data_IF_386126856898
#
_entry.id   IF_386126856898
#
_cell.length_a   1.000
_cell.length_b   1.000
_cell.length_c   1.000
_cell.angle_alpha   90.00
_cell.angle_beta   90.00
_cell.angle_gamma   90.00
#
_symmetry.space_group_name_H-M   'P 1'
#
loop_
_entity.id
_entity.type
_entity.pdbx_description
1 polymer ?
#
# COMPACT_ATOMS: atom_id res chain seq x y z
N UNK A 1 3.19 -4.44 24.56
CA UNK A 1 2.77 -4.77 22.83
C UNK A 1 3.48 -3.46 21.91
N UNK A 2 3.86 -3.56 20.68
CA UNK A 2 3.97 -2.74 19.63
C UNK A 2 2.67 -2.06 18.99
N UNK A 3 1.18 -2.57 19.41
CA UNK A 3 0.09 -1.83 18.54
C UNK A 3 -0.53 -0.77 19.56
N UNK A 4 -1.68 -0.17 18.52
CA UNK A 4 -2.30 0.95 19.65
C UNK A 4 -3.15 -0.25 20.22
N UNK A 5 -3.95 0.56 21.11
CA UNK A 5 -4.44 -0.55 21.87
C UNK A 5 -6.37 -0.23 21.13
N UNK A 6 -6.98 -1.30 21.63
CA UNK A 6 -8.25 -0.62 20.94
C UNK A 6 -9.10 0.72 21.74
N UNK A 7 -9.76 1.18 20.79
CA UNK A 7 -10.44 2.97 21.45
C UNK A 7 -9.44 3.60 21.11
N UNK A 8 -8.39 3.73 20.98
CA UNK A 8 -6.93 4.32 20.91
C UNK A 8 -7.69 5.48 19.92
N UNK A 9 -7.65 7.19 20.41
CA UNK A 9 -7.74 8.18 19.39
C UNK A 9 -6.65 8.89 18.57
N UNK A 10 -7.12 9.17 17.73
CA UNK A 10 -6.18 9.69 16.66
C UNK A 10 -7.10 10.82 16.06
N UNK A 11 -5.70 11.84 15.66
CA UNK A 11 -6.17 13.04 15.19
C UNK A 11 -7.24 14.04 15.68
N UNK A 12 -7.02 14.27 17.22
CA UNK A 12 -8.07 14.76 18.28
C UNK A 12 -9.35 14.54 18.32
N UNK A 13 -9.60 13.08 18.22
CA UNK A 13 -10.70 12.54 18.46
C UNK A 13 -11.88 12.20 16.36
N UNK A 14 -11.35 12.64 15.73
CA UNK A 14 -11.42 12.41 14.76
C UNK A 14 -11.51 10.73 13.87
N UNK A 15 -10.21 10.28 14.42
CA UNK A 15 -10.21 8.73 14.53
C UNK A 15 -10.09 7.84 15.97
N UNK A 16 -11.06 7.03 15.23
CA UNK A 16 -11.14 5.89 16.95
C UNK A 16 -10.59 4.49 16.04
N UNK A 17 -9.53 3.88 16.84
CA UNK A 17 -8.91 2.21 16.39
C UNK A 17 -10.51 1.70 17.07
N UNK A 18 -10.38 0.59 15.95
CA UNK A 18 -11.12 -0.55 16.27
C UNK A 18 -10.76 -1.73 16.59
N UNK A 19 -9.43 -1.98 16.15
CA UNK A 19 -8.83 -3.48 16.03
C UNK A 19 -7.97 -3.37 15.04
N UNK A 20 -6.96 -4.59 15.19
CA UNK A 20 -5.38 -4.19 14.06
C UNK A 20 -6.19 -5.31 12.83
N UNK A 21 -6.09 -4.91 11.62
CA UNK A 21 -6.56 -5.67 10.63
C UNK A 21 -4.88 -6.86 9.96
N UNK A 22 -3.87 -6.24 10.35
CA UNK A 22 -1.96 -6.65 10.05
C UNK A 22 -1.23 -5.73 10.43
N UNK A 23 -0.32 -6.56 10.71
CA UNK A 23 1.11 -6.26 10.82
C UNK A 23 2.22 -6.49 9.85
N UNK A 24 2.78 -5.99 9.48
CA UNK A 24 4.06 -6.59 8.53
C UNK A 24 5.59 -5.72 8.98
N UNK A 25 6.27 -5.75 8.67
CA UNK A 25 8.29 -5.33 9.03
C UNK A 25 8.43 -3.76 9.36
N UNK A 26 7.22 -3.08 8.29
CA UNK A 26 7.26 -2.03 8.33
C UNK A 26 6.07 -1.09 8.37
N UNK A 27 4.81 -1.68 8.81
CA UNK A 27 4.17 -1.39 9.56
C UNK A 27 2.78 -1.55 10.13
N UNK A 28 1.80 -1.18 10.76
CA UNK A 28 0.66 -1.93 11.37
C UNK A 28 -0.93 -1.41 10.58
N UNK A 29 -1.66 -2.22 10.25
CA UNK A 29 -2.93 -1.54 9.51
C UNK A 29 -4.08 -2.00 10.76
N UNK A 30 -4.82 -0.84 10.64
CA UNK A 30 -5.99 -1.05 11.38
C UNK A 30 -7.45 -0.73 11.01
N UNK A 31 -8.63 -1.47 11.35
CA UNK A 31 -9.56 -0.99 11.20
C UNK A 31 -10.25 0.34 12.17
N UNK A 32 -10.59 1.57 11.72
CA UNK A 32 -11.03 2.32 12.47
C UNK A 32 -12.53 3.28 12.21
N UNK A 33 -12.54 4.27 13.16
CA UNK A 33 -13.88 4.79 12.47
C UNK A 33 -13.78 6.29 12.51
N UNK A 34 -13.93 6.70 11.53
CA UNK A 34 -14.03 7.95 11.00
C UNK A 34 -15.16 8.97 11.21
N UNK A 35 -15.18 10.03 12.46
CA UNK A 35 -16.56 11.02 12.56
C UNK A 35 -16.38 11.57 11.44
N UNK A 36 -17.45 11.46 10.50
CA UNK A 36 -17.62 12.96 9.87
C UNK A 36 -19.19 13.51 9.85
N UNK A 37 -19.12 14.61 9.78
CA UNK A 37 -20.34 15.68 9.81
C UNK A 37 -20.65 16.16 8.02
N UNK A 38 -21.92 15.16 8.11
CA UNK A 38 -22.44 15.34 6.82
C UNK A 38 -23.52 17.28 6.99
N UNK A 39 -23.14 18.12 6.17
CA UNK A 39 -23.92 18.95 5.87
C UNK A 39 -25.16 18.54 4.85
N UNK A 40 -26.99 19.12 5.68
CA UNK A 40 -28.27 18.45 5.30
C UNK A 40 -29.13 19.85 5.07
N UNK A 41 -29.73 20.00 4.23
CA UNK A 41 -30.63 20.39 4.12
C UNK A 41 -32.03 21.15 5.55
N UNK A 42 -31.86 20.19 6.79
CA UNK A 42 -32.11 20.39 7.60
C UNK A 42 -31.23 20.51 9.07
N UNK A 43 -29.65 20.56 8.97
CA UNK A 43 -29.01 20.75 9.89
C UNK A 43 -27.76 19.87 9.11
N UNK A 44 -26.91 19.91 10.26
CA UNK A 44 -25.34 18.83 10.26
C UNK A 44 -26.14 17.35 11.00
N UNK A 45 -25.48 16.37 10.21
CA UNK A 45 -25.40 15.13 10.72
C UNK A 45 -24.41 14.57 10.85
N UNK A 46 -23.85 14.37 12.46
CA UNK A 46 -22.87 13.32 12.78
C UNK A 46 -23.23 11.75 12.06
N UNK A 47 -21.71 11.55 11.67
CA UNK A 47 -21.98 9.96 11.74
C UNK A 47 -20.54 9.13 11.63
N UNK A 48 -20.31 8.00 11.36
CA UNK A 48 -19.28 6.90 11.71
C UNK A 48 -19.38 6.20 10.74
N UNK A 49 -18.05 6.60 9.93
CA UNK A 49 -17.70 5.54 8.84
C UNK A 49 -16.48 4.68 8.99
N UNK A 50 -16.11 3.77 8.34
CA UNK A 50 -15.01 3.07 8.53
C UNK A 50 -13.85 3.04 7.55
N UNK A 51 -12.91 3.09 8.29
CA UNK A 51 -11.52 3.85 7.21
C UNK A 51 -10.58 2.26 7.44
N UNK A 52 -9.78 2.34 6.79
CA UNK A 52 -8.36 1.56 7.05
C UNK A 52 -7.00 2.78 7.56
N UNK A 53 -6.49 2.68 8.77
CA UNK A 53 -5.56 3.52 9.25
C UNK A 53 -3.91 2.18 8.85
N UNK A 54 -3.22 2.82 8.11
CA UNK A 54 -1.84 2.21 8.04
C UNK A 54 -0.63 3.67 8.90
N UNK A 55 -0.25 2.60 10.29
CA UNK A 55 0.83 3.10 10.74
C UNK A 55 2.31 2.83 10.45
N UNK A 56 3.35 3.82 9.88
CA UNK A 56 4.51 3.73 10.06
C UNK A 56 4.67 2.77 10.64
N UNK A 57 5.96 1.55 11.14
CA UNK A 57 6.44 1.06 12.44
C UNK A 57 7.49 -0.29 12.05
N UNK A 58 8.86 -0.13 12.26
CA UNK A 58 9.25 -0.87 11.58
C UNK A 58 9.64 -1.43 13.12
N UNK A 59 8.80 -3.02 13.19
CA UNK A 59 9.15 -3.98 14.17
C UNK A 59 10.25 -3.99 14.74
N UNK A 60 11.80 -4.06 13.89
CA UNK A 60 12.83 -4.28 14.48
C UNK A 60 14.01 -3.11 15.33
N UNK A 61 13.18 -2.05 14.54
CA UNK A 61 13.72 -0.92 15.21
C UNK A 61 13.12 0.23 16.05
N UNK A 62 11.62 0.07 15.95
CA UNK A 62 10.77 0.93 16.70
C UNK A 62 10.31 0.12 18.13
N UNK A 63 9.95 0.77 19.43
CA UNK A 63 9.57 0.38 20.47
C UNK A 63 8.52 1.20 20.49
N UNK A 64 6.89 0.83 21.12
CA UNK A 64 5.63 1.08 21.47
C UNK A 64 5.93 1.76 23.21
N UNK A 65 5.90 3.18 23.59
CA UNK A 65 5.72 3.60 24.98
C UNK A 65 4.09 3.21 25.09
N UNK A 66 3.72 2.32 26.10
CA UNK A 66 2.45 1.72 26.43
C UNK A 66 1.32 2.70 27.45
N UNK A 67 1.82 3.53 27.88
CA UNK A 67 1.18 5.05 28.27
C UNK A 67 0.96 5.87 27.23
N UNK A 68 1.89 6.35 26.77
CA UNK A 68 1.64 7.30 25.42
C UNK A 68 1.56 7.17 24.40
N UNK A 69 1.72 6.16 24.12
CA UNK A 69 1.54 5.39 22.59
C UNK A 69 2.80 5.74 21.78
N UNK A 70 3.35 6.41 22.53
CA UNK A 70 4.81 7.33 21.48
C UNK A 70 5.63 5.97 20.95
N UNK A 71 5.91 6.17 19.78
CA UNK A 71 6.48 5.22 18.90
C UNK A 71 8.51 6.16 19.60
N UNK A 72 9.44 5.39 19.59
CA UNK A 72 10.57 5.41 19.75
C UNK A 72 11.73 4.61 19.24
N UNK A 73 12.52 5.19 18.96
CA UNK A 73 13.73 4.25 18.40
C UNK A 73 14.79 4.22 19.61
N UNK A 74 14.99 3.00 19.98
CA UNK A 74 15.98 3.28 21.02
C UNK A 74 17.71 3.24 20.30
N UNK A 75 18.07 2.32 19.28
CA UNK A 75 18.99 3.07 18.80
C UNK A 75 19.60 4.15 17.94
N UNK A 76 20.58 5.38 18.49
CA UNK A 76 20.86 6.15 18.07
C UNK A 76 21.35 6.32 16.66
N UNK A 77 22.04 4.72 16.16
CA UNK A 77 22.56 4.56 14.80
C UNK A 77 21.69 4.10 14.10
N UNK A 78 19.78 3.84 14.18
CA UNK A 78 18.86 3.43 13.54
C UNK A 78 18.42 4.78 13.12
N UNK A 79 18.44 5.95 14.00
CA UNK A 79 17.55 6.80 14.28
C UNK A 79 17.38 7.53 13.00
N UNK A 80 18.17 7.58 12.03
CA UNK A 80 18.21 8.47 10.65
C UNK A 80 17.70 7.70 9.32
N UNK A 81 17.76 6.63 9.60
CA UNK A 81 17.41 5.05 8.99
C UNK A 81 16.03 5.02 9.05
N UNK A 82 15.23 5.27 10.13
CA UNK A 82 13.93 5.28 10.55
C UNK A 82 13.33 6.55 9.80
N UNK A 83 14.22 7.54 10.33
CA UNK A 83 13.46 8.80 9.77
C UNK A 83 13.55 8.92 8.64
N UNK A 84 14.64 8.24 7.27
CA UNK A 84 14.52 8.18 5.95
C UNK A 84 13.16 7.40 5.94
N UNK A 85 12.55 6.10 6.10
CA UNK A 85 11.90 5.29 6.04
C UNK A 85 10.37 6.09 5.99
N UNK A 86 10.50 6.42 7.42
CA UNK A 86 9.08 7.22 7.27
C UNK A 86 8.92 8.52 6.50
N UNK A 87 9.58 8.92 6.05
CA UNK A 87 9.52 10.21 5.30
C UNK A 87 9.10 9.14 3.81
N UNK A 88 9.37 8.65 3.13
CA UNK A 88 9.02 7.93 2.54
C UNK A 88 8.22 7.37 2.86
N UNK A 89 7.33 6.38 3.48
CA UNK A 89 6.02 6.11 3.29
C UNK A 89 5.14 7.53 3.96
N UNK A 90 5.28 8.82 4.38
CA UNK A 90 4.69 9.99 3.83
C UNK A 90 4.73 10.49 2.53
N UNK A 91 5.98 10.72 1.84
CA UNK A 91 5.42 10.49 0.75
C UNK A 91 4.85 10.34 -0.04
N UNK A 92 4.90 8.85 -0.29
CA UNK A 92 4.40 7.48 -1.02
C UNK A 92 3.14 7.90 -0.47
N UNK A 93 2.18 7.83 0.11
CA UNK A 93 0.42 8.26 0.70
C UNK A 93 0.26 9.64 0.07
N UNK A 94 1.32 10.82 0.20
CA UNK A 94 0.99 12.06 -0.30
C UNK A 94 0.62 11.70 -1.99
N UNK A 95 1.51 10.68 -3.20
CA UNK A 95 1.62 10.29 -3.94
C UNK A 95 0.46 9.80 -4.29
N UNK A 96 -0.02 8.54 -3.74
CA UNK A 96 -0.65 8.06 -3.93
C UNK A 96 -2.32 8.66 -3.36
N UNK A 97 -2.82 9.92 -2.80
CA UNK A 97 -3.82 10.62 -2.13
C UNK A 97 -4.09 11.60 -3.50
N UNK A 98 -3.30 11.54 -5.12
CA UNK A 98 -3.20 12.45 -5.68
C UNK A 98 -3.96 11.57 -7.05
N UNK A 99 -4.07 10.13 -7.15
CA UNK A 99 -4.34 9.29 -7.99
C UNK A 99 -6.18 9.17 -7.82
N UNK A 100 -6.95 9.08 -8.87
CA UNK A 100 -7.93 8.88 -8.53
C UNK A 100 -8.73 7.97 -9.68
N UNK A 101 -8.24 6.55 -9.81
CA UNK A 101 -9.50 5.41 -10.23
C UNK A 101 -9.98 4.61 -9.43
N UNK A 102 -11.11 3.90 -10.24
CA UNK A 102 -11.53 2.96 -9.76
C UNK A 102 -11.17 1.65 -8.88
N UNK A 103 -9.88 1.05 -9.33
CA UNK A 103 -9.46 -0.05 -9.40
C UNK A 103 -8.03 0.35 -8.38
N UNK A 104 -8.37 1.61 -7.75
CA UNK A 104 -6.99 1.87 -6.84
C UNK A 104 -7.08 2.63 -5.79
N UNK A 105 -6.55 1.90 -4.62
CA UNK A 105 -6.91 2.77 -2.87
C UNK A 105 -6.92 4.31 -2.82
N UNK A 106 -8.00 4.77 -2.55
CA UNK A 106 -8.03 6.45 -2.31
C UNK A 106 -7.62 6.07 -0.73
N UNK A 107 -6.80 6.87 -0.65
CA UNK A 107 -6.04 7.51 0.35
C UNK A 107 -7.07 9.01 1.02
N UNK A 108 -7.18 9.11 2.08
CA UNK A 108 -8.12 9.98 2.58
C UNK A 108 -7.37 11.23 3.93
N UNK A 109 -6.43 10.94 4.34
CA UNK A 109 -5.84 11.99 4.79
C UNK A 109 -3.88 11.14 5.24
N UNK A 110 -3.64 11.95 5.50
CA UNK A 110 -1.86 11.87 6.12
C UNK A 110 -1.46 12.32 7.25
N UNK A 111 -1.05 11.89 8.11
CA UNK A 111 -0.73 12.71 9.36
C UNK A 111 0.28 12.13 10.41
N UNK A 112 0.92 13.26 11.21
CA UNK A 112 2.00 12.90 11.82
C UNK A 112 1.53 12.83 13.38
N UNK A 113 1.62 11.95 13.96
CA UNK A 113 1.56 11.94 15.41
C UNK A 113 1.77 10.40 16.68
N UNK A 114 2.30 10.63 17.95
CA UNK A 114 2.77 9.81 18.48
C UNK A 114 3.97 9.08 17.87
N UNK A 115 4.93 10.25 17.56
CA UNK A 115 6.25 10.30 16.96
C UNK A 115 6.42 9.22 15.68
N UNK A 116 5.52 8.67 15.01
CA UNK A 116 5.48 7.92 13.51
C UNK A 116 4.63 9.01 13.00
N UNK A 117 3.94 8.64 11.60
CA UNK A 117 3.55 8.87 10.80
C UNK A 117 1.89 7.39 10.45
N UNK A 118 0.63 8.16 9.90
CA UNK A 118 -0.30 7.29 9.83
C UNK A 118 -0.51 7.92 8.04
N UNK A 119 -1.50 6.92 7.49
CA UNK A 119 -2.31 7.51 6.36
C UNK A 119 -3.29 7.08 6.24
N UNK A 120 -4.89 7.27 5.90
CA UNK A 120 -5.84 6.76 6.20
C UNK A 120 -6.30 6.60 4.62
N UNK A 121 -6.97 5.63 4.48
CA UNK A 121 -7.74 5.22 3.44
C UNK A 121 -8.93 4.27 3.55
N UNK A 122 -9.77 4.46 2.35
CA UNK A 122 -11.05 4.01 2.64
C UNK A 122 -11.08 2.47 3.04
N UNK A 123 -12.31 1.78 3.47
CA UNK A 123 -12.10 0.71 4.02
C UNK A 123 -12.78 -0.26 3.08
N UNK A 124 -12.52 -1.14 2.84
CA UNK A 124 -12.44 -2.34 1.59
C UNK A 124 -12.99 -3.76 2.50
N UNK A 125 -13.94 -4.23 2.84
CA UNK A 125 -14.48 -4.95 3.35
C UNK A 125 -14.89 -6.40 2.93
N UNK A 126 -14.57 -6.61 1.21
CA UNK A 126 -15.02 -7.81 0.83
C UNK A 126 -13.15 -9.00 0.94
N UNK A 127 -12.52 -8.43 1.52
CA UNK A 127 -10.95 -9.52 1.82
C UNK A 127 -10.27 -9.51 0.56
N UNK A 128 -8.86 -9.94 0.50
CA UNK A 128 -8.12 -10.04 -0.34
C UNK A 128 -8.24 -11.03 -1.80
N UNK A 129 -7.95 -10.83 -3.09
CA UNK A 129 -7.90 -12.09 -3.83
C UNK A 129 -7.24 -13.33 -3.24
N UNK A 130 -6.36 -13.21 -2.77
CA UNK A 130 -5.43 -14.28 -2.07
C UNK A 130 -6.42 -15.14 -1.09
N UNK A 131 -7.15 -14.45 0.20
CA UNK A 131 -8.34 -15.34 0.18
C UNK A 131 -9.54 -15.73 0.07
N UNK A 132 -9.84 -14.83 -1.34
CA UNK A 132 -10.82 -15.44 -2.50
C UNK A 132 -9.96 -16.60 -2.79
N UNK A 133 -8.97 -16.95 -3.09
CA UNK A 133 -8.45 -18.09 -4.15
C UNK A 133 -8.20 -18.99 -2.95
N UNK A 134 -7.81 -18.60 -2.17
CA UNK A 134 -7.57 -19.88 -1.12
C UNK A 134 -8.86 -20.89 -0.66
N UNK A 135 -10.09 -19.80 -0.47
CA UNK A 135 -11.39 -20.36 -0.21
C UNK A 135 -12.06 -20.98 -1.41
N UNK A 136 -12.00 -20.76 -2.19
CA UNK A 136 -12.50 -21.42 -3.63
C UNK A 136 -11.63 -22.26 -4.61
N UNK A 137 -10.00 -22.31 -4.31
CA UNK A 137 -9.26 -22.97 -4.79
C UNK A 137 -8.79 -22.81 -6.49
N UNK A 138 -9.51 -21.88 -7.28
CA UNK A 138 -9.63 -21.60 -8.00
C UNK A 138 -10.58 -20.73 -8.78
N UNK A 139 -10.51 -20.03 -9.31
CA UNK A 139 -10.91 -18.62 -10.07
C UNK A 139 -11.55 -19.14 -11.59
N UNK A 140 -12.97 -18.66 -11.57
CA UNK A 140 -13.62 -18.71 -12.98
C UNK A 140 -12.92 -18.14 -13.86
N UNK A 141 -13.00 -18.40 -15.68
CA UNK A 141 -12.20 -17.73 -16.41
C UNK A 141 -12.93 -16.29 -16.90
N UNK A 142 -14.27 -15.95 -16.12
CA UNK A 142 -15.33 -14.97 -16.41
C UNK A 142 -14.31 -14.05 -15.18
N UNK A 143 -14.24 -14.35 -13.74
CA UNK A 143 -13.47 -13.63 -12.75
C UNK A 143 -12.12 -13.71 -13.24
N UNK A 144 -11.56 -14.66 -13.76
CA UNK A 144 -9.87 -14.03 -14.14
C UNK A 144 -9.78 -13.17 -14.88
N UNK A 145 -10.64 -12.79 -16.13
CA UNK A 145 -10.44 -12.26 -17.22
C UNK A 145 -10.72 -11.14 -16.34
N UNK A 146 -12.20 -10.65 -15.69
CA UNK A 146 -12.49 -9.29 -15.06
C UNK A 146 -11.86 -8.56 -14.31
N UNK A 147 -10.81 -9.25 -13.18
CA UNK A 147 -9.95 -8.76 -12.01
C UNK A 147 -8.64 -8.76 -12.74
N UNK A 148 -8.10 -9.25 -13.98
CA UNK A 148 -7.16 -9.30 -15.27
C UNK A 148 -7.30 -7.88 -15.63
N UNK A 149 -8.30 -7.67 -16.24
CA UNK A 149 -8.71 -6.24 -16.40
C UNK A 149 -8.60 -5.17 -15.97
N UNK A 150 -9.45 -5.17 -14.65
CA UNK A 150 -9.34 -4.21 -13.63
C UNK A 150 -7.82 -3.47 -13.39
N UNK A 151 -7.02 -4.69 -12.79
CA UNK A 151 -5.59 -4.54 -12.13
C UNK A 151 -5.15 -3.74 -13.62
N UNK A 152 -5.12 -4.46 -14.56
CA UNK A 152 -4.26 -3.72 -15.90
C UNK A 152 -4.87 -2.50 -16.34
N UNK A 153 -6.03 -1.90 -15.89
CA UNK A 153 -6.72 -0.59 -16.10
C UNK A 153 -5.86 0.42 -14.79
N UNK A 154 -5.90 -0.03 -14.02
CA UNK A 154 -4.79 0.53 -12.31
C UNK A 154 -3.71 0.72 -12.95
N UNK A 155 -2.86 -0.35 -13.24
CA UNK A 155 -1.42 0.05 -13.74
C UNK A 155 -1.49 0.38 -14.81
N UNK A 156 -2.30 0.31 -15.65
CA UNK A 156 -2.16 2.01 -17.29
C UNK A 156 -2.04 3.07 -16.43
N UNK A 157 -2.99 3.46 -15.95
CA UNK A 157 -3.64 4.81 -15.21
C UNK A 157 -1.82 5.13 -14.13
N UNK A 158 -1.80 4.10 -13.09
CA UNK A 158 -0.28 4.64 -12.26
C UNK A 158 0.76 5.08 -13.23
N UNK A 159 1.11 3.99 -14.14
CA UNK A 159 2.00 4.34 -15.77
C UNK A 159 2.10 5.83 -16.19
N UNK A 160 1.30 6.06 -16.59
CA UNK A 160 0.71 7.24 -16.83
C UNK A 160 0.83 8.12 -16.29
N UNK A 161 1.01 8.44 -14.46
CA UNK A 161 1.21 9.48 -13.58
C UNK A 161 2.94 9.01 -13.21
N UNK A 162 3.89 8.35 -14.12
CA UNK A 162 5.26 8.22 -13.92
C UNK A 162 4.99 7.30 -12.57
N UNK A 163 4.23 6.61 -12.28
CA UNK A 163 4.64 5.43 -11.29
C UNK A 163 4.52 3.80 -11.07
N UNK A 164 5.53 2.31 -10.55
CA UNK A 164 4.90 1.75 -10.54
C UNK A 164 4.82 1.19 -9.33
N UNK A 165 4.11 0.07 -9.20
CA UNK A 165 3.47 -0.18 -7.93
C UNK A 165 4.76 -1.15 -7.57
N UNK A 166 5.01 -1.94 -8.74
CA UNK A 166 6.51 -3.41 -7.65
C UNK A 166 6.32 -4.51 -7.28
N UNK A 167 4.98 -4.66 -6.50
CA UNK A 167 4.52 -5.36 -5.56
C UNK A 167 2.93 -6.13 -5.96
N UNK A 168 3.01 -6.18 -7.24
CA UNK A 168 1.21 -6.78 -7.90
C UNK A 168 1.16 -8.53 -7.39
N UNK A 169 0.17 -8.22 -6.73
CA UNK A 169 -0.09 -10.13 -6.12
C UNK A 169 -1.33 -10.10 -5.45
N UNK A 170 -1.69 -11.09 -5.38
CA UNK A 170 -3.73 -11.41 -5.45
C UNK A 170 -3.80 -10.92 -3.31
N UNK A 171 -2.36 -11.13 -2.59
CA UNK A 171 -3.06 -10.29 -1.31
C UNK A 171 -2.84 -8.74 -1.66
N UNK A 172 -2.73 -7.96 -2.67
CA UNK A 172 -2.65 -6.71 -2.23
C UNK A 172 -3.48 -6.21 -3.78
N UNK A 173 -4.35 -7.51 -3.41
CA UNK A 173 -6.02 -6.95 -4.59
C UNK A 173 -7.12 -7.33 -3.53
N UNK A 174 -8.06 -5.89 -3.42
CA UNK A 174 -9.01 -6.08 -2.32
C UNK A 174 -10.23 -6.31 -3.25
N UNK A 175 -11.17 -6.58 -2.58
CA UNK A 175 -12.36 -7.09 -3.21
C UNK A 175 -13.57 -6.26 -3.04
N UNK A 176 -14.28 -5.22 -3.18
CA UNK A 176 -15.62 -4.47 -3.07
C UNK A 176 -16.95 -5.54 -3.08
N UNK A 177 -17.36 -5.52 -2.09
CA UNK A 177 -18.96 -5.67 -2.15
C UNK A 177 -19.65 -6.25 -3.71
N UNK A 178 -19.16 -5.33 -4.64
CA UNK A 178 -19.78 -5.66 -5.94
C UNK A 178 -19.00 -5.88 -6.50
N UNK A 179 -18.24 -6.96 -6.24
CA UNK A 179 -17.33 -7.58 -6.67
C UNK A 179 -16.36 -6.98 -7.92
N UNK A 180 -15.92 -5.92 -7.55
CA UNK A 180 -15.07 -4.81 -8.10
C UNK A 180 -13.87 -5.30 -7.25
N UNK A 181 -12.52 -5.20 -7.86
CA UNK A 181 -11.46 -5.31 -7.58
C UNK A 181 -10.41 -4.01 -6.70
N UNK A 182 -9.30 -3.88 -6.00
CA UNK A 182 -8.72 -2.30 -5.78
C UNK A 182 -7.63 -2.77 -5.32
N UNK A 183 -6.38 -2.80 -6.02
CA UNK A 183 -4.92 -2.22 -5.86
C UNK A 183 -4.64 -1.52 -4.47
N UNK A 184 -3.75 -1.86 -3.73
CA UNK A 184 -3.25 -1.79 -2.55
C UNK A 184 -2.41 -1.97 -2.33
N UNK A 185 -1.36 -1.25 -1.33
CA UNK A 185 -0.22 -1.21 -0.78
C UNK A 185 1.23 -1.21 -1.70
N UNK A 186 1.12 0.13 -2.32
CA UNK A 186 2.36 0.76 -2.89
C UNK A 186 3.51 1.03 -2.04
N UNK A 187 3.77 0.15 -1.46
CA UNK A 187 5.01 0.45 0.38
C UNK A 187 6.30 -0.11 -0.74
N UNK A 188 6.30 -0.27 -2.13
CA UNK A 188 7.48 -0.70 -2.61
C UNK A 188 7.51 -0.03 -4.40
N UNK A 189 6.62 1.20 -4.47
CA UNK A 189 6.16 1.91 -5.84
C UNK A 189 7.72 2.84 -5.72
N UNK A 190 7.85 2.64 -6.97
CA UNK A 190 9.15 3.61 -7.55
C UNK A 190 8.14 4.65 -8.19
N UNK A 191 8.92 5.79 -8.21
CA UNK A 191 8.71 6.82 -8.93
C UNK A 191 9.90 7.03 -9.78
N UNK A 192 9.30 7.94 -10.94
CA UNK A 192 10.56 8.35 -12.24
C UNK A 192 10.08 9.56 -12.41
N UNK A 193 10.86 10.49 -12.53
CA UNK A 193 11.06 11.99 -13.06
C UNK A 193 10.75 11.73 -14.84
N UNK A 194 10.89 13.33 -15.56
CA UNK A 194 10.80 13.09 -16.61
C UNK A 194 11.75 12.36 -17.20
N UNK A 195 12.43 12.78 -16.90
CA UNK A 195 14.10 11.93 -17.73
C UNK A 195 13.99 10.31 -17.57
N UNK A 196 13.15 9.79 -16.73
CA UNK A 196 13.29 8.62 -16.60
C UNK A 196 13.75 8.32 -15.25
N UNK A 197 14.73 9.17 -14.42
CA UNK A 197 15.48 8.86 -13.37
C UNK A 197 14.76 8.69 -12.19
N UNK A 198 15.05 7.35 -11.48
CA UNK A 198 13.93 7.20 -10.02
C UNK A 198 14.28 7.89 -9.51
N UNK A 199 13.43 8.34 -8.35
CA UNK A 199 13.16 9.58 -7.70
C UNK A 199 12.87 9.17 -6.41
N UNK A 200 12.86 7.88 -6.60
CA UNK A 200 12.75 6.85 -4.71
C UNK A 200 12.97 5.57 -4.86
N UNK A 201 14.23 5.33 -3.37
CA UNK A 201 14.56 4.15 -3.62
C UNK A 201 13.75 3.33 -2.34
N UNK A 202 12.78 2.20 -2.38
CA UNK A 202 12.71 1.45 -1.65
C UNK A 202 13.27 0.22 -1.32
N UNK A 203 13.67 0.01 -0.07
CA UNK A 203 13.91 -1.18 0.44
C UNK A 203 13.45 -2.42 0.06
N UNK A 204 13.98 -3.21 -0.41
CA UNK A 204 13.99 -4.13 -1.58
C UNK A 204 13.72 -5.75 -0.41
N UNK A 205 12.32 -5.41 -0.59
CA UNK A 205 11.46 -6.26 0.49
C UNK A 205 10.52 -6.87 -1.44
N UNK A 206 11.20 -8.19 -1.72
CA UNK A 206 11.17 -9.21 -2.61
C UNK A 206 9.85 -10.11 -2.60
N UNK A 207 7.98 -10.31 -2.56
CA UNK A 207 7.35 -11.06 -2.76
C UNK A 207 7.99 -12.16 -3.03
N UNK A 208 8.22 -13.19 -2.80
CA UNK A 208 8.75 -14.69 -3.25
C UNK A 208 8.00 -15.42 -3.99
N UNK A 209 8.20 -15.63 -4.89
CA UNK A 209 7.06 -15.84 -6.62
C UNK A 209 6.37 -15.10 -7.35
N UNK A 210 6.36 -13.94 -6.91
CA UNK A 210 5.58 -12.90 -7.53
C UNK A 210 6.48 -11.59 -8.41
N UNK A 211 7.87 -11.42 -7.45
CA UNK A 211 8.59 -10.36 -7.97
C UNK A 211 9.72 -11.19 -9.53
N UNK A 212 9.60 -10.24 -10.43
CA UNK A 212 10.27 -10.65 -11.81
C UNK A 212 11.68 -10.57 -11.46
N UNK A 213 12.65 -11.74 -12.55
CA UNK A 213 13.38 -11.96 -11.66
C UNK A 213 14.35 -10.75 -11.69
N UNK A 214 14.59 -9.74 -12.44
CA UNK A 214 15.32 -7.77 -12.23
C UNK A 214 15.04 -7.52 -10.95
N UNK A 215 14.24 -7.90 -10.05
CA UNK A 215 13.84 -7.06 -8.30
C UNK A 215 14.78 -8.39 -7.90
N UNK A 216 14.58 -9.57 -8.40
CA UNK A 216 15.38 -10.35 -7.67
C UNK A 216 16.81 -10.21 -7.25
N UNK A 217 17.95 -9.77 -8.53
CA UNK A 217 19.02 -9.83 -8.17
C UNK A 217 19.67 -8.35 -7.63
N UNK A 218 19.38 -7.93 -7.43
CA UNK A 218 19.39 -6.70 -6.91
C UNK A 218 20.06 -6.71 -5.20
N UNK A 219 19.56 -8.12 -5.00
CA UNK A 219 19.21 -8.28 -3.27
C UNK A 219 20.64 -9.09 -3.03
N UNK A 220 21.89 -9.68 -4.05
CA UNK A 220 22.03 -10.87 -4.37
C UNK A 220 24.20 -10.18 -4.78
N UNK A 221 24.15 -8.72 -4.87
CA UNK A 221 25.71 -8.48 -5.27
C UNK A 221 25.80 -7.69 -4.02
N UNK A 222 26.59 -8.01 -3.06
CA UNK A 222 28.02 -7.18 -1.96
C UNK A 222 28.40 -6.20 -3.55
N UNK A 223 29.02 -5.35 -2.81
CA UNK A 223 30.27 -4.36 -2.94
C UNK A 223 31.23 -4.46 -4.42
N UNK A 224 30.73 -4.00 -5.49
CA UNK A 224 31.45 -3.17 -6.30
C UNK A 224 30.32 -2.68 -7.16
N UNK A 225 30.96 -1.55 -7.46
CA UNK A 225 29.77 -0.66 -7.99
C UNK A 225 30.08 -0.57 -9.73
N UNK A 226 29.08 -0.67 -9.98
CA UNK A 226 28.46 -0.97 -11.32
C UNK A 226 27.13 -0.07 -11.62
N UNK A 227 26.87 0.55 -12.49
CA UNK A 227 26.14 1.42 -12.56
C UNK A 227 25.08 0.69 -13.83
N UNK A 228 23.85 0.06 -13.08
CA UNK A 228 23.07 -0.71 -14.38
C UNK A 228 22.49 0.71 -14.70
N UNK A 229 22.78 0.94 -16.15
CA UNK A 229 21.99 1.72 -16.61
C UNK A 229 21.03 0.98 -17.20
N UNK A 230 19.56 1.53 -16.40
CA UNK A 230 18.08 0.42 -16.39
C UNK A 230 17.49 1.46 -18.26
N UNK A 231 17.58 0.39 -19.02
CA UNK A 231 17.09 1.13 -20.51
C UNK A 231 15.73 1.32 -20.59
N UNK A 232 14.97 2.47 -20.91
CA UNK A 232 13.81 3.24 -20.67
C UNK A 232 12.52 2.50 -20.56
N UNK A 233 11.88 2.68 -19.93
CA UNK A 233 10.64 2.35 -19.23
C UNK A 233 10.40 1.52 -20.60
N UNK A 234 9.61 -0.20 -20.20
CA UNK A 234 9.67 -1.06 -21.42
C UNK A 234 8.19 0.02 -22.37
N UNK A 235 8.49 0.38 -23.72
CA UNK A 235 7.05 1.12 -24.58
C UNK A 235 6.38 -0.08 -24.13
N UNK A 236 5.39 0.77 -23.32
CA UNK A 236 3.59 0.14 -23.49
C UNK A 236 3.45 -0.73 -25.07
N UNK A 237 4.05 -2.23 -25.01
CA UNK A 237 3.02 -3.26 -25.47
C UNK A 237 1.75 -2.93 -25.96
N UNK A 238 1.66 -2.18 -26.61
CA UNK A 238 0.42 -2.15 -27.62
C UNK A 238 0.22 -3.23 -28.89
N UNK A 239 0.22 -4.42 -28.16
CA UNK A 239 1.02 -5.84 -28.91
C UNK A 239 -0.43 -6.83 -27.89
N UNK A 240 -0.81 -7.18 -28.68
CA UNK A 240 -1.98 -8.43 -28.62
C UNK A 240 -1.88 -8.82 -27.28
N UNK A 241 -1.92 -9.23 -25.97
CA UNK A 241 -1.60 -10.58 -24.84
C UNK A 241 -2.20 -11.42 -25.56
N UNK A 242 -1.26 -12.63 -25.36
CA UNK A 242 -1.49 -13.96 -25.68
C UNK A 242 -2.22 -14.41 -24.76
N UNK A 243 -3.69 -15.30 -24.61
CA UNK A 243 -4.05 -15.76 -23.22
C UNK A 243 -3.06 -16.68 -22.73
N UNK A 244 -2.29 -17.14 -22.82
CA UNK A 244 -0.95 -17.81 -22.19
C UNK A 244 -0.13 -17.53 -21.39
N UNK A 245 -0.27 -16.09 -21.70
CA UNK A 245 0.85 -15.37 -20.95
C UNK A 245 0.27 -14.57 -19.05
N UNK A 246 -1.10 -15.05 -19.46
CA UNK A 246 -2.40 -14.37 -18.27
C UNK A 246 -2.31 -15.23 -17.05
N UNK A 247 -1.69 -17.09 -17.58
CA UNK A 247 -1.82 -17.52 -16.26
C UNK A 247 -0.96 -17.77 -15.10
N UNK A 248 0.45 -17.20 -15.92
CA UNK A 248 1.38 -17.16 -15.00
C UNK A 248 1.29 -15.90 -13.87
N UNK A 249 0.47 -14.89 -13.59
CA UNK A 249 -0.04 -14.05 -12.76
C UNK A 249 -0.90 -14.41 -11.90
N UNK A 250 -1.45 -15.30 -12.05
CA UNK A 250 -2.61 -16.13 -10.95
C UNK A 250 -2.67 -17.80 -10.42
N UNK A 251 -1.54 -17.91 -10.76
CA UNK A 251 -0.97 -19.53 -10.27
C UNK A 251 -0.42 -19.57 -8.93
#
# INVERSE_FOLDING_TARGET
MNQLSNNAILCNGKYKIERVLGQGGFGITYLAKQKVSVAGALGTIDAEIEVTIKEFFMKELCNRDEASSMVTVPSTGSADLVEKFRQKFIKEAKNISKLTHPHIIKVLDVFEENGTAYYVMEYIDGGSLSDLIEKKGSLSEEETLKYTRQIASALQYIHAHNMNHLDVKPGNVLLRKNGDVVLIDFGMSKNYDVAGEQTTSSPVGVSVGYAPIEQSRVGGLGSQGGRIKMRSPPKVLTGNFHPSQLSSFLS
#
